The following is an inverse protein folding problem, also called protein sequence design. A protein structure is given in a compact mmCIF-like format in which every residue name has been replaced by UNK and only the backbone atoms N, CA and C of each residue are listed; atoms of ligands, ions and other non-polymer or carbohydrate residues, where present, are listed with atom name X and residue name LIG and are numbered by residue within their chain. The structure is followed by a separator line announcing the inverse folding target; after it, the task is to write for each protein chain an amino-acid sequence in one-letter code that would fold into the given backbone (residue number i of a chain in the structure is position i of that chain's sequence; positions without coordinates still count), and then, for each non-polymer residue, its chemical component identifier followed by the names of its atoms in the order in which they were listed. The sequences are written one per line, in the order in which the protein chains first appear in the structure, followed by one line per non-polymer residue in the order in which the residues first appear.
data_IF_932472803861
#
_entry.id   IF_932472803861
#
_cell.length_a   1.000
_cell.length_b   1.000
_cell.length_c   1.000
_cell.angle_alpha   90.00
_cell.angle_beta   90.00
_cell.angle_gamma   90.00
#
_symmetry.space_group_name_H-M   'P 1'
#
loop_
_entity.id
_entity.type
_entity.pdbx_description
1 polymer ?
#
# COMPACT_ATOMS: atom_id res chain seq x y z
N UNK A 1 2.21 19.84 21.97
CA UNK A 1 2.27 18.05 21.67
C UNK A 1 2.29 17.56 22.88
N UNK A 2 3.45 17.55 23.99
CA UNK A 2 3.71 17.05 25.10
C UNK A 2 1.76 17.12 26.00
N UNK A 3 1.54 18.18 26.11
CA UNK A 3 0.25 18.01 26.99
C UNK A 3 -1.30 17.43 26.16
N UNK A 4 -1.17 17.54 24.84
CA UNK A 4 -2.07 17.37 24.13
C UNK A 4 -2.16 15.59 23.52
N UNK A 5 -0.61 15.05 23.21
CA UNK A 5 -1.02 13.77 22.93
C UNK A 5 0.72 12.83 23.37
N UNK A 6 0.99 13.20 24.36
CA UNK A 6 2.13 12.81 25.65
C UNK A 6 3.97 13.17 25.01
N UNK A 7 3.39 13.01 23.71
CA UNK A 7 4.92 13.08 22.92
C UNK A 7 5.61 14.07 23.05
N UNK A 8 7.00 13.79 23.30
CA UNK A 8 8.31 15.51 23.03
C UNK A 8 8.45 15.56 22.41
N UNK A 9 8.32 16.54 21.13
CA UNK A 9 8.68 16.98 19.54
C UNK A 9 8.28 18.29 19.70
N UNK A 10 9.68 19.17 19.00
CA UNK A 10 9.65 20.03 18.82
C UNK A 10 8.12 21.24 17.84
N UNK A 11 7.84 20.18 17.35
CA UNK A 11 6.67 20.76 16.56
C UNK A 11 5.31 19.58 15.49
N UNK A 12 4.25 19.97 15.51
CA UNK A 12 3.31 18.95 15.07
C UNK A 12 2.74 19.66 13.97
N UNK A 13 2.22 19.32 12.78
CA UNK A 13 0.61 19.94 11.88
C UNK A 13 -0.02 18.87 11.76
N UNK A 14 -1.59 19.45 12.71
CA UNK A 14 -2.49 18.73 12.83
C UNK A 14 -3.41 18.77 11.57
N UNK A 15 -3.52 17.64 10.84
CA UNK A 15 -5.19 17.82 9.46
C UNK A 15 -6.04 17.61 10.22
N UNK A 16 -7.35 18.11 10.14
CA UNK A 16 -8.48 17.64 10.43
C UNK A 16 -8.61 16.98 9.03
N UNK A 17 -9.79 16.37 9.66
CA UNK A 17 -10.78 15.79 8.11
C UNK A 17 -9.67 14.61 7.59
N UNK A 18 -9.00 13.97 8.67
CA UNK A 18 -8.44 12.67 7.95
C UNK A 18 -9.25 11.27 8.14
N UNK A 19 -9.37 10.11 7.38
CA UNK A 19 -9.78 8.66 8.00
C UNK A 19 -8.44 7.67 7.93
N UNK A 20 -9.19 7.20 9.32
CA UNK A 20 -8.19 5.66 9.00
C UNK A 20 -9.18 4.25 8.84
N UNK A 21 -8.98 3.18 8.33
CA UNK A 21 -9.74 2.18 7.79
C UNK A 21 -8.46 0.80 8.43
N UNK A 22 -8.99 -0.04 9.01
CA UNK A 22 -8.52 -1.55 8.28
C UNK A 22 -8.26 -2.03 7.06
N UNK A 23 -6.93 -1.42 6.60
CA UNK A 23 -7.12 -1.97 5.05
C UNK A 23 -7.29 -3.62 4.64
N UNK A 24 -7.41 -4.97 5.54
CA UNK A 24 -7.47 -5.75 5.25
C UNK A 24 -9.69 -5.94 5.34
N UNK A 25 -9.97 -5.08 6.22
CA UNK A 25 -11.29 -5.21 6.35
C UNK A 25 -11.79 -4.34 5.14
N UNK A 26 -11.53 -3.96 4.60
CA UNK A 26 -11.95 -2.85 3.72
C UNK A 26 -11.53 -2.99 2.43
N UNK A 27 -10.54 -3.93 1.88
CA UNK A 27 -10.39 -4.95 0.94
C UNK A 27 -11.35 -6.16 1.02
N UNK A 28 -11.55 -6.83 2.22
CA UNK A 28 -12.76 -7.99 1.94
C UNK A 28 -13.82 -7.69 1.91
N UNK A 29 -14.51 -6.14 2.67
CA UNK A 29 -15.62 -5.51 2.22
C UNK A 29 -15.50 -5.59 1.06
N UNK A 30 -15.11 -4.80 0.21
CA UNK A 30 -15.17 -4.20 -1.03
C UNK A 30 -15.24 -5.71 -2.05
N UNK A 31 -14.05 -6.91 -1.66
CA UNK A 31 -14.46 -7.78 -2.75
C UNK A 31 -15.91 -8.47 -2.14
N UNK A 32 -15.79 -9.00 -1.23
CA UNK A 32 -17.91 -9.50 -0.93
C UNK A 32 -18.92 -8.05 -1.76
N UNK A 33 -18.59 -6.85 -1.73
CA UNK A 33 -19.26 -6.22 -2.74
C UNK A 33 -19.62 -6.23 -3.78
N UNK A 34 -18.27 -6.59 -4.12
CA UNK A 34 -17.67 -6.58 -5.63
C UNK A 34 -18.53 -8.56 -6.48
N UNK A 35 -18.36 -9.41 -5.53
CA UNK A 35 -19.05 -10.79 -5.99
C UNK A 35 -20.12 -10.65 -5.88
N UNK A 36 -21.29 -9.73 -4.91
CA UNK A 36 -22.82 -9.89 -4.67
C UNK A 36 -22.95 -8.80 -6.23
N UNK A 37 -22.44 -8.25 -6.52
CA UNK A 37 -22.73 -7.80 -8.02
C UNK A 37 -22.19 -8.70 -9.00
N UNK A 38 -22.15 -9.70 -8.77
CA UNK A 38 -21.53 -10.64 -9.75
C UNK A 38 -20.05 -10.77 -10.52
N UNK A 39 -19.32 -10.20 -9.39
CA UNK A 39 -17.56 -10.44 -10.06
C UNK A 39 -17.26 -11.84 -9.70
N UNK A 40 -16.65 -12.48 -10.25
CA UNK A 40 -16.16 -13.85 -9.58
C UNK A 40 -14.81 -14.13 -9.57
N UNK A 41 -14.82 -14.56 -8.66
CA UNK A 41 -13.39 -14.72 -7.89
C UNK A 41 -13.13 -16.45 -8.38
N UNK A 42 -11.52 -16.06 -8.76
CA UNK A 42 -10.82 -17.75 -9.31
C UNK A 42 -9.70 -18.11 -8.65
N UNK A 43 -9.53 -19.09 -7.91
CA UNK A 43 -8.27 -19.55 -7.14
C UNK A 43 -7.88 -19.93 -8.16
N UNK A 44 -6.39 -19.26 -8.94
CA UNK A 44 -5.43 -19.43 -9.66
C UNK A 44 -4.51 -18.48 -10.14
N UNK A 45 -3.74 -18.66 -10.57
CA UNK A 45 -2.48 -17.77 -10.80
C UNK A 45 -2.73 -17.59 -12.87
N UNK A 46 -2.78 -16.09 -12.66
CA UNK A 46 -2.36 -15.78 -14.21
C UNK A 46 -0.74 -15.26 -14.14
N UNK A 47 -0.16 -16.15 -15.32
CA UNK A 47 0.72 -16.32 -15.60
C UNK A 47 1.25 -16.00 -17.40
N UNK A 48 0.48 -16.00 -17.85
CA UNK A 48 0.30 -14.53 -18.93
C UNK A 48 -0.60 -14.15 -19.49
N UNK A 49 0.17 -13.14 -19.98
CA UNK A 49 -0.68 -11.68 -20.67
C UNK A 49 -0.97 -11.42 -22.12
N UNK A 50 -1.99 -10.90 -22.57
CA UNK A 50 -1.79 -10.49 -24.27
C UNK A 50 -3.05 -9.23 -24.08
N UNK A 51 -2.57 -8.27 -24.54
CA UNK A 51 -3.39 -7.20 -25.07
C UNK A 51 -3.54 -6.43 -26.18
N UNK A 52 -2.54 -6.80 -27.17
CA UNK A 52 -2.50 -5.61 -28.25
C UNK A 52 -3.81 -6.39 -29.71
N UNK A 53 -4.06 -7.67 -29.07
CA UNK A 53 -5.50 -7.85 -30.06
C UNK A 53 -6.56 -7.48 -29.89
N UNK A 54 -7.77 -8.24 -30.38
CA UNK A 54 -9.09 -8.14 -30.63
C UNK A 54 -9.61 -8.25 -29.05
N UNK A 55 -9.03 -9.00 -28.43
CA UNK A 55 -9.29 -9.32 -27.10
C UNK A 55 -7.89 -9.50 -26.09
N UNK A 56 -8.49 -8.77 -24.73
CA UNK A 56 -7.10 -9.36 -24.20
C UNK A 56 -7.42 -10.47 -23.37
N UNK A 57 -6.53 -11.56 -23.10
CA UNK A 57 -6.60 -12.77 -22.86
C UNK A 57 -5.46 -12.50 -21.97
N UNK A 58 -5.73 -13.70 -20.94
CA UNK A 58 -4.67 -14.34 -19.51
C UNK A 58 -4.92 -15.70 -19.31
N UNK A 59 -3.67 -16.07 -19.48
CA UNK A 59 -3.52 -17.67 -19.79
C UNK A 59 -3.23 -17.82 -18.00
N UNK A 60 -3.61 -18.77 -17.08
CA UNK A 60 -3.87 -19.21 -16.20
C UNK A 60 -2.60 -20.16 -16.03
N UNK A 61 -1.89 -20.61 -14.42
CA UNK A 61 -1.43 -21.74 -14.18
C UNK A 61 -2.05 -23.38 -14.78
N UNK A 62 -3.19 -23.42 -14.00
CA UNK A 62 -3.84 -24.56 -14.93
C UNK A 62 -4.02 -24.91 -16.01
N UNK A 63 -3.22 -23.72 -17.30
CA UNK A 63 -3.70 -23.91 -18.86
C UNK A 63 -5.30 -23.27 -19.26
N UNK A 64 -6.24 -23.27 -18.12
CA UNK A 64 -6.85 -22.40 -18.41
C UNK A 64 -6.81 -21.04 -19.10
N UNK A 65 -7.86 -20.50 -19.76
CA UNK A 65 -7.91 -18.90 -20.97
C UNK A 65 -8.95 -18.26 -20.78
N UNK A 66 -8.32 -17.29 -20.41
CA UNK A 66 -9.65 -16.10 -20.00
C UNK A 66 -9.46 -15.21 -20.65
N UNK A 67 -10.43 -14.79 -21.77
CA UNK A 67 -10.69 -13.79 -22.29
C UNK A 67 -11.76 -12.89 -21.85
N UNK A 68 -11.15 -11.27 -22.64
CA UNK A 68 -12.21 -10.14 -21.48
C UNK A 68 -11.94 -9.25 -22.75
N UNK A 69 -12.77 -8.34 -22.80
CA UNK A 69 -12.54 -6.76 -23.39
C UNK A 69 -11.02 -6.09 -22.77
N UNK A 70 -10.89 -6.43 -21.66
CA UNK A 70 -9.40 -5.34 -20.79
C UNK A 70 -9.57 -6.12 -19.87
N UNK A 71 -8.16 -6.14 -19.50
CA UNK A 71 -7.48 -6.62 -18.14
C UNK A 71 -6.95 -5.58 -17.44
N UNK A 72 -7.23 -5.85 -16.08
CA UNK A 72 -6.64 -4.48 -15.22
C UNK A 72 -5.72 -5.37 -14.42
N UNK A 73 -4.28 -5.21 -14.39
CA UNK A 73 -2.94 -5.50 -13.83
C UNK A 73 -2.82 -4.86 -12.22
N UNK A 74 -3.88 -5.08 -11.15
CA UNK A 74 -3.54 -4.87 -10.15
C UNK A 74 -2.89 -5.19 -9.01
N UNK A 75 -1.87 -6.21 -9.37
CA UNK A 75 -0.94 -7.29 -8.94
C UNK A 75 -0.14 -6.50 -7.53
N UNK A 76 -0.09 -5.40 -6.79
CA UNK A 76 0.68 -4.80 -5.83
C UNK A 76 2.30 -4.27 -6.26
N UNK A 77 3.09 -5.15 -5.62
CA UNK A 77 4.41 -4.52 -6.83
C UNK A 77 5.23 -5.48 -7.31
N UNK A 78 4.46 -6.71 -7.54
CA UNK A 78 5.06 -7.99 -7.88
C UNK A 78 4.19 -7.61 -9.16
N UNK A 79 5.03 -7.32 -10.54
CA UNK A 79 4.48 -6.99 -12.18
C UNK A 79 4.68 -7.99 -13.15
N UNK A 80 3.88 -8.60 -13.97
CA UNK A 80 4.18 -9.25 -14.80
C UNK A 80 5.18 -8.62 -15.62
N UNK A 81 6.09 -9.63 -16.61
CA UNK A 81 7.29 -9.09 -17.50
C UNK A 81 6.77 -7.80 -17.84
N UNK A 82 5.22 -7.81 -18.99
CA UNK A 82 4.62 -7.11 -19.99
C UNK A 82 4.76 -5.79 -19.28
N UNK A 83 4.48 -5.67 -18.36
CA UNK A 83 4.92 -4.15 -17.41
C UNK A 83 6.27 -3.80 -17.11
N UNK A 84 6.84 -2.50 -17.29
CA UNK A 84 8.03 -1.95 -17.19
C UNK A 84 8.09 -2.16 -15.60
N UNK A 85 9.24 -2.65 -15.49
CA UNK A 85 9.34 -3.33 -13.63
C UNK A 85 10.18 -1.91 -13.42
N UNK A 86 11.25 -1.14 -14.02
CA UNK A 86 11.98 0.09 -13.66
C UNK A 86 11.45 0.86 -13.65
N UNK A 87 9.85 1.27 -13.23
CA UNK A 87 9.44 2.46 -13.41
C UNK A 87 9.32 2.57 -11.49
N UNK A 88 9.23 1.37 -10.93
CA UNK A 88 9.17 1.63 -9.44
C UNK A 88 10.82 0.90 -8.93
N UNK A 89 10.81 1.00 -7.66
CA UNK A 89 11.22 0.48 -6.63
C UNK A 89 10.79 -0.08 -5.08
N UNK A 90 10.96 -1.32 -5.19
CA UNK A 90 10.69 -2.00 -3.98
C UNK A 90 11.60 -1.99 -2.87
N UNK A 91 10.49 -1.60 -1.51
CA UNK A 91 10.98 -1.34 -0.28
C UNK A 91 10.77 -2.12 0.57
N UNK A 92 11.24 -2.82 1.42
CA UNK A 92 10.70 -3.48 2.62
C UNK A 92 10.42 -2.98 3.86
N UNK A 93 9.66 -3.39 4.52
CA UNK A 93 9.09 -2.68 5.85
C UNK A 93 8.68 -3.04 7.30
N UNK A 94 8.86 -2.76 8.18
CA UNK A 94 8.38 -3.75 9.52
C UNK A 94 7.25 -3.20 10.08
N UNK A 95 6.76 -3.89 10.82
CA UNK A 95 5.75 -2.93 12.29
C UNK A 95 5.25 -4.13 13.02
N UNK A 96 5.07 -3.57 14.20
CA UNK A 96 4.42 -4.42 15.60
C UNK A 96 3.43 -4.01 15.93
N UNK A 97 3.18 -4.73 16.61
CA UNK A 97 1.41 -3.81 17.57
C UNK A 97 2.16 -4.69 18.90
N UNK A 98 1.42 -3.73 19.72
CA UNK A 98 1.86 -3.89 21.29
C UNK A 98 0.22 -4.65 21.31
N UNK A 99 0.54 -5.40 22.67
CA UNK A 99 -1.16 -5.88 23.57
C UNK A 99 -1.40 -4.45 23.91
N UNK A 100 -2.82 -4.73 24.45
CA UNK A 100 -3.20 -3.29 24.72
C UNK A 100 -3.40 -2.36 25.68
N UNK A 101 -3.29 -1.34 25.60
CA UNK A 101 -2.16 -0.48 26.18
C UNK A 101 -3.54 -0.08 27.62
N UNK A 102 -2.94 0.55 28.63
CA UNK A 102 -3.95 1.22 29.52
C UNK A 102 -4.51 2.68 29.20
N UNK A 103 -5.81 3.04 28.89
CA UNK A 103 -6.24 4.03 28.44
C UNK A 103 -5.36 5.54 28.79
N UNK A 104 -4.91 5.85 29.85
CA UNK A 104 -4.35 6.97 30.08
C UNK A 104 -2.64 6.88 29.17
N UNK A 105 -2.21 5.70 28.64
CA UNK A 105 -0.77 4.94 27.68
C UNK A 105 -1.45 6.25 26.38
N UNK A 106 -2.59 6.32 25.92
CA UNK A 106 -2.93 6.44 23.96
C UNK A 106 -3.00 7.96 24.52
N UNK A 107 -2.68 7.98 23.07
CA UNK A 107 -3.20 10.07 22.84
C UNK A 107 -4.93 9.80 22.44
N UNK A 108 -4.97 11.19 22.57
CA UNK A 108 -6.77 11.16 22.68
C UNK A 108 -6.96 11.54 21.13
N UNK A 109 -8.13 10.55 20.48
CA UNK A 109 -8.33 10.44 19.51
C UNK A 109 -8.01 9.44 18.39
N UNK A 110 -8.36 9.29 17.50
CA UNK A 110 -8.03 8.18 16.26
C UNK A 110 -7.36 9.04 15.25
N UNK A 111 -5.99 9.55 16.24
CA UNK A 111 -4.91 10.02 15.22
C UNK A 111 -3.93 9.31 14.60
N UNK A 112 -4.03 9.45 13.52
CA UNK A 112 -2.36 8.86 12.82
C UNK A 112 -1.35 9.70 12.83
N UNK A 113 0.26 8.92 13.50
CA UNK A 113 0.81 10.12 14.08
C UNK A 113 1.91 9.62 12.84
N UNK A 114 2.74 10.51 12.19
CA UNK A 114 4.11 10.01 11.48
C UNK A 114 5.26 11.15 11.49
N UNK A 115 6.44 10.99 11.43
CA UNK A 115 7.50 11.90 11.43
C UNK A 115 7.97 12.30 9.62
N UNK A 116 8.21 13.31 10.51
CA UNK A 116 8.58 14.13 8.66
C UNK A 116 10.25 14.03 8.73
N UNK A 117 10.56 12.84 8.60
CA UNK A 117 12.05 12.61 8.56
C UNK A 117 12.24 11.32 7.32
N UNK A 118 13.63 11.55 7.21
CA UNK A 118 14.01 10.55 5.95
C UNK A 118 13.67 9.13 7.06
N UNK A 119 14.52 8.82 7.86
CA UNK A 119 13.76 7.61 8.89
C UNK A 119 12.86 7.93 9.68
N UNK A 120 11.74 7.82 8.90
CA UNK A 120 10.31 8.21 9.76
C UNK A 120 9.75 6.85 10.14
N UNK A 121 8.81 7.32 11.27
CA UNK A 121 7.87 5.84 11.76
C UNK A 121 6.68 6.94 11.90
N UNK A 122 5.73 5.69 11.38
CA UNK A 122 4.22 6.02 12.29
C UNK A 122 3.77 4.90 12.92
N UNK A 123 2.73 5.81 13.20
CA UNK A 123 1.51 4.92 14.43
C UNK A 123 0.20 5.41 14.34
N UNK A 124 -0.49 4.43 15.19
CA UNK A 124 -1.58 4.25 15.28
C UNK A 124 -2.02 3.84 16.59
N UNK A 125 -2.76 4.22 16.75
CA UNK A 125 -3.96 3.56 18.19
C UNK A 125 -4.84 2.65 17.68
N UNK A 126 -5.47 1.23 18.07
CA UNK A 126 -6.93 0.38 17.66
C UNK A 126 -8.06 0.78 18.39
N UNK A 127 -9.09 0.76 17.77
CA UNK A 127 -10.19 0.87 18.85
C UNK A 127 -9.84 -0.38 20.05
N UNK A 128 -9.09 -1.19 20.17
CA UNK A 128 -9.19 -2.50 21.33
C UNK A 128 -7.59 -1.68 21.95
N UNK A 129 -7.32 -0.82 22.02
CA UNK A 129 -6.30 -0.09 22.46
C UNK A 129 -4.70 -0.33 22.61
N UNK A 130 -4.45 -1.16 21.43
CA UNK A 130 -3.03 -0.71 20.61
C UNK A 130 -2.95 -0.73 20.27
N UNK A 131 -1.23 0.12 20.63
CA UNK A 131 -0.30 0.59 19.31
C UNK A 131 0.25 0.00 18.45
N UNK A 132 -0.26 0.12 16.92
CA UNK A 132 0.35 -0.17 15.64
C UNK A 132 1.69 0.93 15.80
N UNK A 133 2.95 0.35 15.49
CA UNK A 133 4.04 0.72 15.18
C UNK A 133 4.64 0.73 13.78
N UNK A 134 5.57 1.19 12.82
CA UNK A 134 5.85 0.46 12.11
C UNK A 134 7.27 1.81 11.34
N UNK A 135 7.87 1.21 10.47
CA UNK A 135 9.11 1.84 9.63
C UNK A 135 10.21 1.39 9.77
N UNK A 136 11.33 1.51 9.97
CA UNK A 136 13.03 0.98 9.31
C UNK A 136 12.53 0.59 7.66
N UNK A 137 12.15 1.39 7.13
CA UNK A 137 12.17 0.95 5.33
C UNK A 137 13.76 0.70 5.03
N UNK A 138 13.64 0.05 4.16
CA UNK A 138 15.08 -0.56 3.20
C UNK A 138 14.77 -1.10 1.88
N UNK A 139 15.62 -0.75 1.04
CA UNK A 139 14.90 -0.46 -0.46
C UNK A 139 16.12 -1.96 -0.93
N UNK A 140 15.33 -2.91 -1.09
CA UNK A 140 15.18 -4.26 -1.06
C UNK A 140 13.88 -5.06 -1.45
N UNK A 141 14.04 -5.96 -2.30
CA UNK A 141 13.04 -6.64 -2.80
C UNK A 141 14.12 -7.92 -2.73
N UNK A 142 13.56 -8.87 -1.04
CA UNK A 142 14.04 -9.98 -0.65
C UNK A 142 13.28 -11.01 0.54
N UNK A 143 12.65 -11.34 0.34
CA UNK A 143 11.74 -12.32 1.05
C UNK A 143 12.03 -12.79 1.95
N UNK A 144 13.43 -13.52 1.90
CA UNK A 144 14.23 -14.19 2.81
C UNK A 144 15.19 -13.04 3.59
N UNK A 145 15.68 -12.44 3.04
CA UNK A 145 16.48 -10.90 3.71
C UNK A 145 15.58 -10.49 4.71
N UNK A 146 14.26 -10.31 4.14
CA UNK A 146 13.52 -9.17 4.77
C UNK A 146 12.71 -10.50 5.99
N UNK A 147 12.55 -11.24 6.07
CA UNK A 147 12.48 -12.09 7.21
C UNK A 147 13.46 -12.52 8.28
N UNK A 148 14.70 -12.20 7.81
CA UNK A 148 16.07 -12.72 8.73
C UNK A 148 16.29 -11.25 9.07
N UNK A 149 15.98 -10.43 8.93
CA UNK A 149 15.90 -9.09 9.38
C UNK A 149 15.08 -8.86 10.91
N UNK A 150 13.93 -9.75 10.32
CA UNK A 150 12.33 -9.18 11.50
C UNK A 150 12.93 -9.14 12.96
N UNK A 151 13.78 -9.93 13.53
CA UNK A 151 14.22 -9.73 14.84
C UNK A 151 14.79 -8.52 14.80
N UNK A 152 15.78 -8.14 14.51
CA UNK A 152 16.41 -6.88 14.77
C UNK A 152 15.47 -5.55 14.52
N UNK A 153 15.09 -5.77 13.33
CA UNK A 153 14.20 -4.43 13.43
C UNK A 153 12.52 -4.42 14.20
N UNK A 154 12.11 -5.80 14.72
CA UNK A 154 11.43 -5.55 15.70
C UNK A 154 12.06 -4.92 17.57
N UNK A 155 13.18 -5.20 17.57
CA UNK A 155 13.77 -4.38 18.70
C UNK A 155 14.24 -2.68 18.15
N UNK A 156 14.48 -2.66 16.90
CA UNK A 156 14.50 -1.17 16.61
C UNK A 156 13.03 0.04 16.78
N UNK A 157 12.14 -0.80 16.44
CA UNK A 157 10.41 -0.80 16.47
C UNK A 157 9.99 -0.09 17.53
N UNK A 158 10.90 -1.47 18.54
CA UNK A 158 10.41 -1.01 20.15
C UNK A 158 10.99 0.16 20.69
N UNK A 159 12.23 0.21 20.54
CA UNK A 159 13.28 1.20 21.01
C UNK A 159 12.78 2.98 20.55
N UNK A 160 12.25 2.41 19.14
CA UNK A 160 11.55 4.12 18.78
C UNK A 160 10.31 4.64 19.09
N UNK A 161 9.66 3.42 19.79
CA UNK A 161 8.65 3.08 20.44
C UNK A 161 8.35 4.44 21.69
N UNK A 162 9.14 3.25 22.55
CA UNK A 162 9.65 3.57 23.95
C UNK A 162 9.91 5.69 24.05
N UNK A 163 11.00 5.49 23.19
CA UNK A 163 11.29 6.87 22.87
C UNK A 163 10.44 8.13 22.42
N UNK A 164 8.67 7.74 21.87
CA UNK A 164 7.78 8.33 21.20
C UNK A 164 6.92 8.34 22.58
N UNK A 165 6.83 7.16 23.46
CA UNK A 165 5.69 6.86 24.49
C UNK A 165 6.74 6.18 25.41
N UNK A 166 7.69 6.86 26.26
CA UNK A 166 8.20 6.10 27.67
C UNK A 166 6.82 5.23 28.39
N UNK A 167 5.62 4.98 28.67
CA UNK A 167 5.04 4.93 29.19
C UNK A 167 4.57 3.79 28.89
N UNK A 168 4.10 3.30 27.33
CA UNK A 168 3.96 2.82 26.74
C UNK A 168 4.55 1.25 27.23
N UNK A 169 3.32 -0.26 26.98
CA UNK A 169 4.42 -1.78 27.31
C UNK A 169 4.68 -1.84 25.93
N UNK A 170 6.06 -1.96 25.81
CA UNK A 170 6.40 -2.51 24.98
C UNK A 170 6.22 -4.50 24.65
N UNK A 171 5.75 -5.18 25.63
CA UNK A 171 5.32 -6.33 25.06
C UNK A 171 4.30 -6.55 23.67
N UNK A 172 4.55 -7.06 22.76
CA UNK A 172 4.21 -7.07 21.72
C UNK A 172 3.16 -8.42 21.50
N UNK A 173 2.08 -8.15 20.25
CA UNK A 173 0.71 -9.23 20.15
C UNK A 173 1.53 -9.86 18.74
N UNK A 174 1.93 -8.90 18.01
CA UNK A 174 2.47 -9.04 16.68
C UNK A 174 3.21 -8.02 16.30
N UNK A 175 4.55 -8.90 14.82
CA UNK A 175 5.48 -8.44 14.72
C UNK A 175 5.56 -8.84 12.98
N UNK A 176 5.47 -7.80 11.98
CA UNK A 176 5.34 -8.52 10.73
C UNK A 176 6.37 -7.54 10.16
N UNK A 177 6.44 -8.06 8.78
CA UNK A 177 7.37 -7.29 7.73
C UNK A 177 5.98 -7.39 6.12
N UNK A 178 6.48 -6.35 5.50
CA UNK A 178 5.57 -6.29 4.20
C UNK A 178 6.64 -5.72 3.14
N UNK A 179 6.20 -5.93 1.80
CA UNK A 179 6.56 -4.91 0.99
C UNK A 179 5.84 -3.92 0.28
N UNK A 180 6.27 -2.52 -0.16
CA UNK A 180 5.61 -1.78 -1.45
C UNK A 180 6.47 -1.63 -2.40
N UNK A 181 5.98 -1.00 -3.25
CA UNK A 181 6.44 0.19 -4.54
C UNK A 181 6.24 1.31 -4.14
N UNK A 182 7.01 1.60 -5.00
CA UNK A 182 6.92 3.17 -4.64
C UNK A 182 7.92 3.60 -6.11
N UNK A 183 7.45 5.02 -6.28
CA UNK A 183 7.92 5.34 -7.47
C UNK A 183 8.63 6.83 -7.69
N UNK A 184 9.62 7.08 -8.16
CA UNK A 184 10.70 8.56 -8.18
C UNK A 184 9.88 9.67 -7.28
N UNK A 185 9.31 9.70 -8.15
CA UNK A 185 8.03 11.31 -7.60
C UNK A 185 7.05 11.22 -6.96
N UNK A 186 6.93 10.04 -6.46
CA UNK A 186 5.69 9.57 -5.53
C UNK A 186 4.49 9.25 -5.73
N UNK A 187 4.25 9.44 -7.11
CA UNK A 187 2.94 9.13 -7.80
C UNK A 187 2.68 7.87 -8.50
N UNK A 188 2.02 7.20 -8.49
CA UNK A 188 1.62 5.87 -8.79
C UNK A 188 1.61 5.85 -10.29
N UNK A 189 1.66 4.78 -10.49
CA UNK A 189 1.67 4.43 -12.12
C UNK A 189 0.32 4.15 -12.26
N UNK A 190 -0.35 4.89 -13.30
CA UNK A 190 -1.89 4.03 -13.11
C UNK A 190 -2.23 4.28 -15.02
N UNK A 191 -3.05 4.04 -15.71
CA UNK A 191 -2.93 3.57 -17.12
C UNK A 191 -2.68 2.24 -18.02
N UNK A 192 -3.01 2.54 -19.28
CA UNK A 192 -3.04 2.12 -20.27
C UNK A 192 -0.94 1.23 -20.24
N UNK A 193 -1.25 -0.07 -20.51
CA UNK A 193 0.38 -0.85 -20.36
C UNK A 193 1.10 -0.31 -22.51
N UNK A 194 1.98 0.27 -22.10
CA UNK A 194 2.37 0.63 -23.38
C UNK A 194 2.51 -0.72 -24.12
N UNK A 195 2.06 -0.48 -25.74
CA UNK A 195 2.10 -1.23 -26.47
C UNK A 195 0.89 -2.28 -26.54
N UNK A 196 0.10 -2.46 -25.37
CA UNK A 196 -1.11 -3.53 -25.17
C UNK A 196 -2.67 -2.33 -24.69
N UNK A 197 -2.81 -2.24 -25.76
CA UNK A 197 -4.01 -1.01 -25.55
C UNK A 197 -5.45 -1.71 -24.64
N UNK A 198 -5.65 -3.03 -24.37
CA UNK A 198 -7.08 -3.61 -23.58
C UNK A 198 -6.06 -3.79 -22.26
N UNK A 199 -4.78 -3.67 -21.36
CA UNK A 199 -3.78 -3.90 -20.12
C UNK A 199 -3.94 -2.51 -20.03
N UNK A 200 -4.05 -2.53 -18.41
CA UNK A 200 -4.39 -1.73 -17.53
C UNK A 200 -3.74 -1.79 -16.75
N UNK A 201 -2.75 -0.94 -15.69
CA UNK A 201 -1.95 -1.23 -14.57
C UNK A 201 -2.62 -0.58 -13.35
N UNK A 202 -2.02 -0.63 -12.45
CA UNK A 202 -2.17 0.59 -11.27
C UNK A 202 -1.17 -0.42 -10.55
N UNK A 203 0.15 0.80 -10.02
CA UNK A 203 0.89 0.32 -9.02
C UNK A 203 1.76 1.22 -8.57
N UNK A 204 2.85 1.57 -7.58
CA UNK A 204 3.79 2.18 -7.22
C UNK A 204 3.41 3.14 -6.46
N UNK A 205 2.29 2.94 -5.74
CA UNK A 205 1.85 3.44 -4.52
C UNK A 205 2.17 4.37 -3.64
N UNK A 206 3.90 3.43 -2.88
CA UNK A 206 4.37 3.84 -2.10
C UNK A 206 3.74 3.50 -0.71
N UNK A 207 3.61 4.53 0.16
CA UNK A 207 3.03 4.31 1.69
C UNK A 207 1.65 4.91 1.78
N UNK A 208 1.20 5.24 0.19
CA UNK A 208 -0.13 5.99 0.19
C UNK A 208 -1.13 5.02 -0.42
N UNK A 209 -1.05 3.84 -0.24
CA UNK A 209 -1.91 2.83 -0.86
C UNK A 209 -3.48 3.07 -0.97
N UNK A 210 -3.94 3.30 0.37
CA UNK A 210 -5.31 3.55 0.44
C UNK A 210 -5.73 4.58 -0.45
N UNK A 211 -5.14 5.66 -0.40
CA UNK A 211 -5.74 6.87 -1.50
C UNK A 211 -5.49 6.55 -3.11
N UNK A 212 -4.41 5.90 -2.74
CA UNK A 212 -4.07 5.84 -4.34
C UNK A 212 -5.02 4.69 -5.13
N UNK A 213 -5.26 3.58 -4.36
CA UNK A 213 -6.52 2.82 -4.56
C UNK A 213 -7.50 3.42 -4.76
N UNK A 214 -7.76 3.95 -4.09
CA UNK A 214 -9.09 4.98 -4.54
C UNK A 214 -9.09 5.69 -6.16
N UNK A 215 -7.42 5.94 -5.92
CA UNK A 215 -7.45 7.39 -7.14
C UNK A 215 -7.59 5.95 -8.72
N UNK A 216 -6.69 5.49 -8.41
CA UNK A 216 -6.72 4.18 -9.50
C UNK A 216 -8.11 3.77 -10.01
N UNK A 217 -9.06 3.58 -8.52
CA UNK A 217 -10.70 2.57 -9.21
C UNK A 217 -11.24 3.93 -10.30
N UNK A 218 -11.07 5.38 -9.66
CA UNK A 218 -11.39 6.21 -10.77
C UNK A 218 -11.31 6.44 -11.85
N UNK A 219 -9.48 6.59 -12.22
CA UNK A 219 -8.93 6.37 -13.24
C UNK A 219 -9.39 5.72 -14.24
N UNK A 220 -9.30 4.16 -13.57
CA UNK A 220 -9.30 3.15 -14.60
C UNK A 220 -10.78 2.61 -15.19
N UNK A 221 -11.57 3.30 -14.29
CA UNK A 221 -12.99 3.36 -14.17
C UNK A 221 -13.64 3.85 -15.42
N UNK A 222 -12.78 5.34 -15.43
CA UNK A 222 -13.15 6.19 -16.76
C UNK A 222 -12.34 5.62 -17.67
N UNK A 223 -11.07 5.28 -17.92
CA UNK A 223 -10.48 4.68 -18.88
C UNK A 223 -11.38 3.40 -19.58
N UNK A 224 -12.09 2.98 -18.97
CA UNK A 224 -13.00 1.69 -18.86
C UNK A 224 -14.42 1.82 -20.41
N UNK A 225 -14.53 3.25 -19.48
CA UNK A 225 -15.98 3.98 -19.98
C UNK A 225 -15.52 4.96 -21.31
N UNK A 226 -13.71 5.03 -22.20
CA UNK A 226 -13.75 5.51 -22.66
C UNK A 226 -13.27 7.31 -22.62
N UNK A 227 -13.29 7.29 -21.61
CA UNK A 227 -13.50 9.14 -20.98
C UNK A 227 -12.00 9.11 -20.64
N UNK A 228 -11.77 10.41 -21.13
CA UNK A 228 -9.99 10.97 -20.58
C UNK A 228 -9.76 12.04 -20.12
N UNK A 229 -9.70 12.40 -18.81
CA UNK A 229 -9.11 13.86 -18.15
C UNK A 229 -7.66 14.20 -18.68
N UNK A 230 -7.64 15.68 -18.33
CA UNK A 230 -6.52 16.05 -18.73
C UNK A 230 -5.50 15.83 -17.68
N UNK A 231 -5.73 15.45 -16.26
CA UNK A 231 -4.65 15.08 -15.61
C UNK A 231 -4.36 13.71 -15.12
N UNK A 232 -5.09 12.69 -16.01
CA UNK A 232 -4.67 11.48 -16.05
C UNK A 232 -3.13 11.08 -16.40
N UNK A 233 -2.87 11.89 -17.41
CA UNK A 233 -1.70 12.63 -17.86
C UNK A 233 -0.13 12.27 -16.56
N UNK A 234 -0.53 12.79 -15.85
CA UNK A 234 0.22 12.29 -14.39
C UNK A 234 0.33 10.97 -13.57
N UNK A 235 -0.36 10.47 -14.09
CA UNK A 235 -0.51 9.11 -13.71
C UNK A 235 0.37 7.96 -14.46
N UNK A 236 0.26 8.41 -15.96
CA UNK A 236 0.03 7.33 -17.07
C UNK A 236 1.86 6.66 -17.17
N UNK A 237 1.71 5.18 -17.48
CA UNK A 237 2.69 4.20 -17.39
C UNK A 237 4.21 5.38 -18.02
N UNK A 238 4.04 5.48 -18.89
CA UNK A 238 4.32 6.28 -19.87
C UNK A 238 4.92 7.55 -20.01
N UNK A 239 4.94 7.95 -18.56
CA UNK A 239 5.01 9.69 -18.36
C UNK A 239 6.05 10.22 -18.12
N UNK A 240 6.98 10.88 -18.66
CA UNK A 240 8.45 11.40 -18.61
C UNK A 240 8.85 11.48 -16.78
N UNK A 241 9.95 11.03 -16.75
CA UNK A 241 10.52 10.76 -15.50
C UNK A 241 10.43 12.30 -15.02
N UNK A 242 10.56 12.35 -13.96
CA UNK A 242 11.21 13.80 -13.53
C UNK A 242 12.57 14.10 -13.59
N UNK A 243 13.04 15.20 -14.23
CA UNK A 243 14.57 15.45 -14.47
C UNK A 243 14.94 16.08 -13.03
#
# INVERSE_FOLDING_TARGET
LREAFGFDRAAAIVSPGSAEADPLSLCHGLLARSVERGARLVRDEAVGFEGAGRSAVVTLASGRVVEADRIVLATGYVMPDIVRDDLHRVASSWAIATVPQAPQVLWPGPALVWEASEDYCYCRTTTDGRIVFGGEDEEFDDPDRREALGAEKTKALQARLHALVPQASLELDQAWSGAFGQTEDGLPLIGQVPGQPRLLAAYGYGGNGITFSFLASRLIGALVEGREEGWFRHFAIDRPRPG
#
